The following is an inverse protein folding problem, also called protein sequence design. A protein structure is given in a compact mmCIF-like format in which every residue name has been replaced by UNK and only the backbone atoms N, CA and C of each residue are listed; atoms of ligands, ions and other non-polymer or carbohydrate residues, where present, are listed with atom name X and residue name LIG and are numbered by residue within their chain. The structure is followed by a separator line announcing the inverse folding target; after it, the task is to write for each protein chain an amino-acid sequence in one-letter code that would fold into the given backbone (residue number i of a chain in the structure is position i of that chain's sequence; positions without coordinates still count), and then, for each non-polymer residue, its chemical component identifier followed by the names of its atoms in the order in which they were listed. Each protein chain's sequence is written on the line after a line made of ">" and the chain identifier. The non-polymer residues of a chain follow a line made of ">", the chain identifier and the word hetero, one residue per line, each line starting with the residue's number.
data_IF_096242206604
#
_entry.id   IF_096242206604
#
_cell.length_a   1.000
_cell.length_b   1.000
_cell.length_c   1.000
_cell.angle_alpha   90.00
_cell.angle_beta   90.00
_cell.angle_gamma   90.00
#
_symmetry.space_group_name_H-M   'P 1'
#
loop_
_entity.id
_entity.type
_entity.pdbx_description
1 polymer ?
#
# COMPACT_ATOMS: atom_id res chain seq x y z
N UNK A 1 13.18 -4.04 -9.24
CA UNK A 1 13.27 -3.23 -8.56
C UNK A 1 11.68 -3.06 -8.49
N UNK A 2 10.79 -2.92 -7.91
CA UNK A 2 9.41 -2.37 -8.05
C UNK A 2 9.50 -0.99 -8.13
N UNK A 3 8.08 0.24 -8.55
CA UNK A 3 8.00 1.18 -8.80
C UNK A 3 7.60 1.52 -6.95
N UNK A 4 8.35 2.45 -6.38
CA UNK A 4 7.89 2.88 -5.33
C UNK A 4 6.57 3.67 -4.92
N UNK A 5 5.84 3.15 -3.69
CA UNK A 5 4.71 3.15 -3.73
C UNK A 5 4.18 4.53 -2.81
N UNK A 6 2.91 5.07 -3.49
CA UNK A 6 2.60 6.56 -2.38
C UNK A 6 1.17 6.55 -2.09
N UNK A 7 0.75 7.74 -1.26
CA UNK A 7 -0.64 8.25 -1.15
C UNK A 7 -1.29 7.87 -3.40
N UNK A 8 -2.42 7.31 -2.39
CA UNK A 8 -3.50 7.22 -3.97
C UNK A 8 -3.13 6.14 -4.80
N UNK A 9 -1.73 5.37 -4.69
CA UNK A 9 -1.70 4.33 -5.08
C UNK A 9 -2.39 3.02 -4.65
N UNK A 10 -2.80 2.07 -5.81
CA UNK A 10 -3.65 1.32 -5.77
C UNK A 10 -3.16 -0.14 -4.54
N UNK A 11 -4.07 -0.58 -3.58
CA UNK A 11 -4.10 -2.30 -3.38
C UNK A 11 -5.08 -2.64 -3.42
N UNK A 12 -5.00 -4.53 -3.80
CA UNK A 12 -5.91 -4.98 -4.08
C UNK A 12 -5.56 -5.56 -2.32
N UNK A 13 -7.50 -5.89 -2.43
CA UNK A 13 -7.91 -7.46 -0.83
C UNK A 13 -8.55 -7.86 -1.53
N UNK A 14 -7.99 -9.56 -1.05
CA UNK A 14 -8.92 -10.47 -1.17
C UNK A 14 -9.98 -10.95 0.10
N UNK A 15 -9.65 -10.36 1.34
CA UNK A 15 -11.04 -10.23 1.95
C UNK A 15 -12.35 -9.91 1.64
N UNK A 16 -13.40 -10.84 2.04
CA UNK A 16 -14.52 -10.99 2.13
C UNK A 16 -15.65 -10.57 3.66
N UNK A 17 -16.21 -9.55 3.71
CA UNK A 17 -17.14 -9.82 4.76
C UNK A 17 -18.19 -10.75 4.07
N UNK A 18 -18.62 -11.42 5.24
CA UNK A 18 -19.66 -12.72 5.18
C UNK A 18 -21.26 -11.77 5.17
N UNK A 19 -21.77 -12.34 3.84
CA UNK A 19 -23.28 -11.61 3.64
C UNK A 19 -23.87 -12.33 2.90
N UNK A 20 -25.17 -12.14 3.48
CA UNK A 20 -26.42 -12.93 2.22
C UNK A 20 -26.77 -12.12 1.23
N UNK A 21 -27.06 -12.37 0.33
CA UNK A 21 -27.00 -13.98 -0.27
C UNK A 21 -25.63 -14.56 -1.15
N UNK A 22 -24.26 -13.23 -1.07
CA UNK A 22 -22.94 -13.70 -1.41
C UNK A 22 -22.80 -12.32 -0.23
N UNK A 23 -21.49 -13.00 0.10
CA UNK A 23 -20.29 -12.33 0.44
C UNK A 23 -20.02 -11.20 -0.54
N UNK A 24 -19.98 -10.11 0.62
CA UNK A 24 -19.13 -8.70 -0.34
C UNK A 24 -17.54 -8.43 0.21
N UNK A 25 -17.06 -8.50 -1.47
CA UNK A 25 -15.99 -8.55 -1.78
C UNK A 25 -15.31 -7.15 -1.19
N UNK A 26 -13.81 -7.17 -0.14
CA UNK A 26 -13.05 -5.94 -0.55
C UNK A 26 -12.59 -4.98 -1.28
N UNK A 27 -12.23 -5.97 -2.51
CA UNK A 27 -11.52 -4.99 -4.00
C UNK A 27 -10.38 -4.63 -3.40
N UNK A 28 -10.11 -4.00 -2.78
CA UNK A 28 -9.10 -2.97 -2.39
C UNK A 28 -9.27 -1.86 -2.17
N UNK A 29 -8.58 -0.44 -2.58
CA UNK A 29 -8.51 1.15 -3.13
C UNK A 29 -6.98 1.58 -2.16
N UNK A 30 -6.73 2.91 -2.45
CA UNK A 30 -6.07 3.95 -2.41
C UNK A 30 -5.27 3.54 -1.02
N UNK A 31 -3.63 3.75 -0.61
CA UNK A 31 -3.17 4.17 0.38
C UNK A 31 -3.69 5.56 0.77
N UNK A 32 -3.99 5.74 1.91
CA UNK A 32 -4.17 7.17 2.94
C UNK A 32 -3.55 7.35 3.99
N UNK A 33 -2.65 6.63 3.95
CA UNK A 33 -1.19 7.25 4.98
C UNK A 33 -1.70 6.77 6.38
N UNK A 34 -0.54 7.67 7.39
CA UNK A 34 -0.52 8.34 6.89
C UNK A 34 0.94 8.99 6.39
N UNK A 35 1.79 8.43 6.00
CA UNK A 35 2.55 8.14 5.15
C UNK A 35 3.84 9.17 5.39
N UNK A 36 4.82 9.67 4.74
CA UNK A 36 5.66 10.08 5.05
C UNK A 36 5.82 11.77 4.18
N UNK A 37 4.54 12.70 4.98
CA UNK A 37 4.59 13.82 4.26
C UNK A 37 6.17 15.04 3.33
N UNK A 38 7.13 14.67 4.41
CA UNK A 38 8.17 15.52 3.46
C UNK A 38 8.97 14.64 3.00
N UNK A 39 8.65 13.57 2.33
CA UNK A 39 9.48 12.83 1.05
C UNK A 39 8.52 12.51 0.10
N UNK A 40 8.65 13.25 -0.86
CA UNK A 40 7.92 13.50 -2.15
C UNK A 40 8.13 12.36 -3.13
N UNK A 41 7.27 11.53 -3.67
CA UNK A 41 8.30 10.30 -4.84
C UNK A 41 6.70 10.59 -6.14
N UNK A 42 7.36 11.42 -7.10
CA UNK A 42 6.37 11.73 -8.46
C UNK A 42 5.59 13.16 -8.07
N UNK A 43 5.96 13.93 -7.10
CA UNK A 43 4.93 14.76 -6.11
C UNK A 43 4.23 14.50 -4.96
N UNK A 44 3.85 13.34 -4.73
CA UNK A 44 2.80 13.10 -3.93
C UNK A 44 4.04 12.08 -2.57
N UNK A 45 3.34 12.51 -1.35
CA UNK A 45 4.12 11.69 -0.30
C UNK A 45 4.22 10.29 -0.28
N UNK A 46 5.61 9.95 -0.03
CA UNK A 46 6.20 8.38 -0.32
C UNK A 46 4.87 7.34 1.00
N UNK A 47 4.64 6.38 0.60
CA UNK A 47 4.12 5.41 1.49
C UNK A 47 5.71 4.54 1.90
N UNK A 48 4.81 4.11 3.58
CA UNK A 48 5.65 3.04 4.18
C UNK A 48 5.03 2.35 4.38
N UNK A 49 5.72 0.78 5.07
CA UNK A 49 4.93 0.09 6.80
C UNK A 49 4.58 0.72 7.03
N UNK A 50 3.49 0.48 7.48
CA UNK A 50 2.05 0.45 8.74
C UNK A 50 1.18 1.40 8.00
N UNK A 51 1.57 2.14 7.09
CA UNK A 51 0.44 3.27 6.31
C UNK A 51 -0.89 2.39 5.85
N UNK A 52 -1.86 3.34 6.42
CA UNK A 52 -2.98 2.42 5.52
C UNK A 52 -3.83 2.33 4.35
N UNK A 53 -4.21 1.61 3.83
CA UNK A 53 -4.97 1.70 3.12
C UNK A 53 -6.53 1.37 2.69
N UNK A 54 -7.83 2.07 1.96
CA UNK A 54 -8.75 2.45 2.00
C UNK A 54 -9.45 0.65 1.35
N UNK A 55 -10.21 -0.25 2.26
CA UNK A 55 -11.15 -1.22 1.80
C UNK A 55 -12.53 -1.14 2.07
N UNK A 56 -13.21 -1.98 1.57
CA UNK A 56 -14.24 -1.97 1.88
C UNK A 56 -14.82 -2.36 2.93
N UNK A 57 -13.76 -3.07 3.48
CA UNK A 57 -13.78 -3.18 5.26
C UNK A 57 -13.41 -2.38 6.11
N UNK A 58 -12.93 -3.02 7.07
CA UNK A 58 -11.87 -2.18 8.16
C UNK A 58 -10.74 -1.54 6.93
N UNK A 59 -9.68 -0.72 7.18
CA UNK A 59 -9.05 -0.06 6.77
C UNK A 59 -7.44 -1.14 6.70
N UNK A 60 -7.54 -1.76 6.02
CA UNK A 60 -6.27 -2.46 5.35
C UNK A 60 -5.02 -1.40 5.97
N UNK A 61 -3.48 -2.35 5.99
CA UNK A 61 -2.36 -2.41 6.75
C UNK A 61 -1.08 -2.32 5.93
N UNK A 62 -0.23 -1.92 4.99
CA UNK A 62 1.08 -2.26 4.74
C UNK A 62 1.66 -2.81 5.67
N UNK A 63 2.34 -4.18 5.11
CA UNK A 63 3.04 -5.02 6.35
C UNK A 63 4.12 -5.78 5.51
N UNK A 64 4.38 -5.37 4.40
CA UNK A 64 5.51 -5.84 3.72
C UNK A 64 6.57 -4.48 3.05
N UNK A 65 7.53 -4.13 3.28
CA UNK A 65 8.51 -3.00 2.52
C UNK A 65 10.13 -3.54 1.95
N UNK A 66 10.45 -2.23 1.42
CA UNK A 66 12.21 -2.71 1.35
C UNK A 66 12.64 -3.15 2.39
N UNK A 67 13.91 -3.64 2.43
CA UNK A 67 14.64 -4.37 3.40
C UNK A 67 15.85 -3.85 3.62
N UNK A 68 15.91 -2.41 2.71
CA UNK A 68 17.12 -1.68 2.69
C UNK A 68 17.22 -0.37 2.61
N UNK A 69 15.99 0.15 2.07
CA UNK A 69 15.80 1.15 1.74
C UNK A 69 14.17 1.57 3.12
N UNK A 70 15.05 2.82 4.06
CA UNK A 70 13.58 3.39 4.50
C UNK A 70 14.16 4.50 3.99
N UNK A 71 12.78 5.01 4.47
CA UNK A 71 11.32 6.04 4.32
C UNK A 71 10.66 6.60 5.30
N UNK A 72 11.52 8.03 6.04
CA UNK A 72 11.18 8.39 7.57
C UNK A 72 11.65 7.66 8.74
N UNK A 73 12.09 6.64 8.50
CA UNK A 73 12.65 5.55 9.53
C UNK A 73 11.65 4.42 9.45
N UNK A 74 11.05 4.45 8.11
CA UNK A 74 10.09 2.92 8.28
C UNK A 74 10.73 2.44 6.63
N UNK A 75 10.66 1.36 6.77
CA UNK A 75 10.47 0.57 5.47
C UNK A 75 9.72 1.23 4.17
N UNK A 76 10.54 1.58 3.11
CA UNK A 76 9.70 1.98 1.99
C UNK A 76 8.88 0.91 1.13
N UNK A 77 7.28 1.43 1.39
CA UNK A 77 6.49 0.42 0.19
C UNK A 77 6.51 0.77 -1.11
N UNK A 78 6.60 -0.49 -1.81
CA UNK A 78 6.67 -0.54 -3.33
C UNK A 78 5.35 -1.44 -4.05
N UNK A 79 5.13 -1.74 -5.19
CA UNK A 79 4.22 -2.23 -6.10
C UNK A 79 4.97 -3.74 -5.82
N UNK A 80 3.85 -4.27 -5.37
CA UNK A 80 3.92 -5.79 -5.29
C UNK A 80 3.93 -6.45 -3.53
N UNK A 81 4.39 -5.31 -2.68
CA UNK A 81 4.22 -5.51 -1.30
C UNK A 81 2.98 -5.84 -0.59
N UNK A 82 2.98 -6.70 0.17
CA UNK A 82 2.04 -7.41 0.82
C UNK A 82 1.18 -6.46 1.96
N UNK A 83 -0.31 -6.52 2.37
CA UNK A 83 -1.06 -5.90 3.22
C UNK A 83 -1.51 -6.65 4.04
N UNK A 84 -2.02 -6.63 4.99
CA UNK A 84 -2.08 -7.12 6.42
C UNK A 84 -3.74 -8.22 5.87
N UNK A 85 -4.73 -7.92 4.76
CA UNK A 85 -5.46 -8.54 4.25
C UNK A 85 -5.08 -9.03 3.51
N UNK A 86 -3.88 -10.02 3.25
CA UNK A 86 -3.47 -10.56 2.71
C UNK A 86 -3.17 -9.93 0.74
N UNK A 87 -3.37 -8.79 0.47
CA UNK A 87 -3.43 -8.16 -0.40
C UNK A 87 -2.09 -7.77 -0.58
N UNK A 88 -2.22 -6.89 -1.67
CA UNK A 88 -1.11 -6.86 -2.14
C UNK A 88 -0.84 -5.49 -3.04
N UNK A 89 -0.09 -4.10 -3.12
CA UNK A 89 0.01 -2.71 -3.70
C UNK A 89 0.28 -3.04 -5.25
N UNK A 90 -0.78 -2.21 -6.10
CA UNK A 90 -1.01 -2.96 -7.50
C UNK A 90 -0.16 -1.80 -8.73
N UNK A 91 -0.26 -0.54 -7.65
CA UNK A 91 0.22 0.87 -9.00
C UNK A 91 1.34 1.15 -7.85
N UNK A 92 2.38 2.01 -8.69
CA UNK A 92 3.41 3.11 -7.98
C UNK A 92 3.88 4.18 -9.07
N UNK A 93 4.96 4.91 -8.29
CA UNK A 93 5.45 5.55 -9.34
C UNK A 93 6.24 5.13 -10.74
N UNK A 94 6.02 5.22 -11.66
CA UNK A 94 6.83 4.70 -12.92
C UNK A 94 8.47 5.17 -13.13
N UNK A 95 8.71 5.99 -12.67
CA UNK A 95 9.97 6.77 -12.50
C UNK A 95 10.41 6.44 -11.15
N UNK A 96 10.58 5.75 -10.23
CA UNK A 96 11.28 5.81 -9.03
C UNK A 96 11.25 4.13 -8.83
N UNK A 97 12.25 3.71 -8.46
CA UNK A 97 12.01 2.11 -8.50
C UNK A 97 13.09 2.19 -6.89
N UNK A 98 12.54 0.73 -5.93
CA UNK A 98 13.12 0.47 -4.79
C UNK A 98 13.28 -0.42 -4.87
N UNK A 99 14.90 -0.90 -4.48
CA UNK A 99 15.54 -2.30 -4.40
C UNK A 99 15.09 -2.55 -2.83
N UNK A 100 15.94 -3.81 -2.97
CA UNK A 100 15.69 -4.66 -1.41
C UNK A 100 14.80 -5.11 -1.29
#
# INVERSE_FOLDING_TARGET
>A
MPPAARITDMHTCPMQTPAFPSPIPHAGGPITGPSVQNVLIGKLPAAVVGDMCVCAGPPDVIVKGSSTVMIGGRPAARMGDSTAHGGTIVAGCPTVQIGG
#
